data_IF_600313240663
#
_entry.id   IF_600313240663
#
_cell.length_a   1.000
_cell.length_b   1.000
_cell.length_c   1.000
_cell.angle_alpha   90.00
_cell.angle_beta   90.00
_cell.angle_gamma   90.00
#
_symmetry.space_group_name_H-M   'P 1'
#
loop_
_entity.id
_entity.type
_entity.pdbx_description
1 polymer ?
#
# COMPACT_ATOMS: atom_id res chain seq x y z
N UNK A 1 11.61 1.48 -10.57
CA UNK A 1 10.30 2.02 -9.63
C UNK A 1 9.39 1.09 -9.64
N UNK A 2 8.95 -0.13 -8.34
CA UNK A 2 7.72 -0.91 -8.47
C UNK A 2 6.42 0.09 -8.23
N UNK A 3 5.51 0.05 -9.87
CA UNK A 3 4.47 0.91 -9.69
C UNK A 3 3.18 -0.02 -10.18
N UNK A 4 2.12 0.39 -9.70
CA UNK A 4 0.95 -0.27 -10.32
C UNK A 4 -0.08 0.65 -10.52
N UNK A 5 -0.84 0.68 -11.61
CA UNK A 5 -2.12 1.44 -11.59
C UNK A 5 -3.14 1.05 -10.39
N UNK A 6 -4.13 2.05 -9.55
CA UNK A 6 -5.05 1.97 -9.10
C UNK A 6 -6.02 2.78 -9.20
N UNK A 7 -7.42 2.64 -8.63
CA UNK A 7 -8.66 3.09 -8.57
C UNK A 7 -8.90 3.16 -7.35
N UNK A 8 -9.04 4.25 -6.60
CA UNK A 8 -10.15 4.99 -5.76
C UNK A 8 -11.19 4.01 -5.68
N UNK A 9 -11.75 3.28 -4.26
CA UNK A 9 -12.90 2.51 -4.16
C UNK A 9 -13.59 3.42 -2.89
N UNK A 10 -12.35 3.53 -1.83
CA UNK A 10 -13.22 4.30 -0.79
C UNK A 10 -11.93 4.85 -0.09
N UNK A 11 -11.95 6.24 0.92
CA UNK A 11 -11.60 6.84 1.17
C UNK A 11 -11.73 7.34 3.13
N UNK A 12 -11.06 6.88 4.31
CA UNK A 12 -11.40 7.13 5.39
C UNK A 12 -10.38 7.88 6.03
N UNK A 13 -10.90 9.48 6.42
CA UNK A 13 -10.27 9.99 7.24
C UNK A 13 -9.70 10.04 8.82
N UNK A 14 -8.44 9.19 8.72
CA UNK A 14 -8.16 8.78 10.09
C UNK A 14 -7.13 9.46 11.28
N UNK A 15 -7.65 10.82 11.58
CA UNK A 15 -6.72 11.80 12.02
C UNK A 15 -6.44 13.07 11.01
N UNK A 16 -5.04 12.50 10.99
CA UNK A 16 -3.74 13.41 10.19
C UNK A 16 -3.55 12.52 8.72
N UNK A 17 -4.26 11.65 8.71
CA UNK A 17 -3.75 11.14 7.41
C UNK A 17 -5.24 10.63 6.94
N UNK A 18 -5.05 10.24 5.35
CA UNK A 18 -6.04 9.20 5.00
C UNK A 18 -5.79 7.66 4.61
N UNK A 19 -6.43 6.70 5.22
CA UNK A 19 -6.36 5.38 4.43
C UNK A 19 -7.45 5.12 2.99
N UNK A 20 -6.48 4.90 2.42
CA UNK A 20 -6.81 5.16 0.72
C UNK A 20 -6.74 3.59 0.91
N UNK A 21 -8.55 2.81 0.14
CA UNK A 21 -8.44 1.42 -0.27
C UNK A 21 -8.88 1.67 -1.86
N UNK A 22 -8.28 0.95 -2.61
CA UNK A 22 -7.90 1.00 -3.83
C UNK A 22 -7.51 -0.77 -4.69
N UNK A 23 -8.40 -0.50 -5.67
CA UNK A 23 -8.53 -1.79 -6.90
C UNK A 23 -7.38 -1.61 -7.76
N UNK A 24 -6.12 -2.47 -7.62
CA UNK A 24 -5.49 -3.06 -8.81
C UNK A 24 -5.23 -4.35 -9.36
N UNK A 25 -4.75 -4.12 -10.44
CA UNK A 25 -4.50 -5.37 -11.15
C UNK A 25 -4.20 -6.63 -10.30
N UNK A 26 -4.05 -6.77 -8.79
CA UNK A 26 -3.33 -8.22 -8.25
C UNK A 26 -3.97 -7.98 -7.17
N UNK A 27 -5.49 -7.34 -6.95
CA UNK A 27 -6.43 -6.88 -6.12
C UNK A 27 -6.75 -5.60 -5.00
N UNK A 28 -6.91 -5.62 -4.39
CA UNK A 28 -7.54 -4.33 -3.15
C UNK A 28 -6.15 -4.73 -2.23
N UNK A 29 -5.56 -3.04 -2.55
CA UNK A 29 -4.63 -2.58 -1.67
C UNK A 29 -5.39 -1.49 -0.44
N UNK A 30 -4.86 -1.43 0.45
CA UNK A 30 -4.73 -0.11 1.43
C UNK A 30 -3.31 0.83 1.86
N UNK A 31 -3.23 1.51 1.68
CA UNK A 31 -2.44 2.68 1.98
C UNK A 31 -2.94 3.74 2.77
N UNK A 32 -1.84 4.11 3.58
CA UNK A 32 -2.06 5.43 4.41
C UNK A 32 -1.33 6.84 3.43
N UNK A 33 -1.50 7.75 3.74
CA UNK A 33 -1.36 9.17 2.91
C UNK A 33 -1.72 10.27 4.16
N UNK A 34 -0.28 11.02 4.12
CA UNK A 34 -0.78 12.71 5.20
C UNK A 34 -2.15 13.17 4.50
N UNK A 35 -2.76 13.60 5.12
CA UNK A 35 -3.81 14.66 4.50
C UNK A 35 -3.11 15.98 4.18
N UNK A 36 -2.35 16.03 2.97
CA UNK A 36 -1.66 16.99 2.66
C UNK A 36 -1.74 17.33 1.13
N UNK A 37 -2.46 17.99 0.78
CA UNK A 37 -2.68 18.77 -1.04
C UNK A 37 -3.82 17.77 -0.81
N UNK A 38 -4.14 17.69 -2.59
CA UNK A 38 -5.41 17.29 -3.17
C UNK A 38 -5.59 15.78 -2.50
N UNK A 39 -6.69 15.22 -1.82
CA UNK A 39 -7.05 14.32 -1.40
C UNK A 39 -7.52 13.49 -2.54
N UNK A 40 -7.05 12.36 -3.57
CA UNK A 40 -8.00 11.60 -4.57
C UNK A 40 -9.13 10.65 -3.95
N UNK A 41 -10.30 11.38 -4.45
CA UNK A 41 -11.55 11.12 -5.06
C UNK A 41 -12.27 9.51 -5.42
N UNK A 42 -12.64 9.06 -4.99
CA UNK A 42 -13.53 7.75 -5.52
C UNK A 42 -13.69 7.95 -6.97
N UNK A 43 -13.17 6.90 -7.48
CA UNK A 43 -12.98 6.77 -9.10
C UNK A 43 -12.09 6.92 -10.04
N UNK A 44 -11.62 8.04 -8.76
CA UNK A 44 -10.09 8.33 -9.47
C UNK A 44 -8.83 7.57 -9.62
N UNK A 45 -8.18 7.42 -10.85
CA UNK A 45 -6.80 6.28 -10.96
C UNK A 45 -5.96 7.25 -10.70
N UNK A 46 -4.80 6.52 -10.12
CA UNK A 46 -3.62 7.15 -8.89
C UNK A 46 -2.62 6.02 -9.66
N UNK A 47 -1.35 6.57 -9.59
CA UNK A 47 0.05 5.32 -9.68
C UNK A 47 -0.03 5.13 -7.88
N UNK A 48 0.03 3.93 -7.59
CA UNK A 48 0.60 3.40 -5.98
C UNK A 48 2.14 3.18 -6.38
N UNK A 49 3.56 3.50 -5.75
CA UNK A 49 4.57 3.32 -5.91
C UNK A 49 4.98 2.71 -4.59
N UNK A 50 5.90 1.44 -4.67
CA UNK A 50 5.96 0.52 -3.63
C UNK A 50 7.92 1.10 -3.34
N UNK A 51 8.49 1.54 -2.43
CA UNK A 51 9.31 1.42 -1.71
C UNK A 51 10.45 0.22 -1.80
N UNK A 52 10.98 -0.63 -2.44
CA UNK A 52 11.94 -2.16 -2.47
C UNK A 52 12.26 -2.58 -1.28
N UNK A 53 12.73 -1.02 -0.55
CA UNK A 53 13.28 -1.22 0.94
C UNK A 53 12.03 -1.76 1.62
N UNK A 54 10.46 -1.37 1.45
CA UNK A 54 9.76 -1.76 2.84
C UNK A 54 9.19 -3.10 2.01
N UNK A 55 9.75 -3.95 1.07
CA UNK A 55 9.20 -4.99 0.85
C UNK A 55 9.16 -5.79 1.48
N UNK A 56 8.11 -7.21 1.79
CA UNK A 56 8.47 -8.37 2.35
C UNK A 56 8.39 -9.43 1.56
N UNK A 57 8.90 -10.64 1.70
CA UNK A 57 8.91 -11.41 0.69
C UNK A 57 8.74 -12.73 1.60
N UNK A 58 7.47 -13.49 1.11
CA UNK A 58 6.74 -15.11 1.87
C UNK A 58 7.36 -16.04 0.74
N UNK A 59 7.33 -17.33 1.72
CA UNK A 59 7.47 -18.21 1.37
C UNK A 59 6.05 -19.23 1.24
N UNK A 60 5.56 -19.16 -0.24
CA UNK A 60 4.22 -19.31 -0.43
C UNK A 60 3.61 -20.28 0.15
N UNK A 61 3.83 -21.63 0.24
CA UNK A 61 3.33 -22.58 0.60
C UNK A 61 3.11 -22.31 2.69
N UNK A 62 4.47 -22.06 3.20
CA UNK A 62 4.59 -21.89 4.42
C UNK A 62 4.16 -21.20 5.15
N UNK A 63 3.88 -19.68 4.31
CA UNK A 63 3.94 -18.27 4.53
C UNK A 63 4.67 -17.80 5.47
N UNK A 64 6.27 -18.30 5.50
CA UNK A 64 7.20 -17.69 6.72
C UNK A 64 7.67 -16.86 5.78
N UNK A 65 8.32 -15.72 6.47
CA UNK A 65 8.86 -14.42 5.94
C UNK A 65 10.40 -14.89 5.39
N UNK A 66 10.89 -14.76 4.40
CA UNK A 66 12.07 -14.76 3.47
C UNK A 66 13.59 -13.57 4.13
N UNK A 67 13.08 -13.11 5.04
CA UNK A 67 13.68 -11.51 5.41
C UNK A 67 13.02 -11.36 6.63
N UNK A 68 13.67 -12.98 7.50
CA UNK A 68 13.78 -12.66 9.22
C UNK A 68 14.74 -11.11 9.29
N UNK A 69 13.90 -10.28 9.79
CA UNK A 69 14.88 -9.30 10.78
C UNK A 69 15.50 -9.76 11.91
N UNK A 70 17.27 -9.60 11.47
CA UNK A 70 17.83 -10.54 12.21
C UNK A 70 17.50 -10.01 13.75
N UNK A 71 17.52 -10.87 14.85
CA UNK A 71 17.28 -10.31 15.92
C UNK A 71 18.09 -9.60 16.62
N UNK A 72 18.39 -7.99 16.76
CA UNK A 72 19.42 -7.66 17.54
C UNK A 72 19.70 -7.69 18.69
N UNK A 73 20.81 -8.97 19.03
CA UNK A 73 21.30 -9.39 19.78
C UNK A 73 22.14 -8.03 20.76
#
# INVERSE_FOLDING_TARGET
HLRLPATVLQRELMGADYLLHVSTPIGTLRFSRRNRGKVPEKDESLPIGFSPADVHLFHAETQHNLQMETDHV
#
